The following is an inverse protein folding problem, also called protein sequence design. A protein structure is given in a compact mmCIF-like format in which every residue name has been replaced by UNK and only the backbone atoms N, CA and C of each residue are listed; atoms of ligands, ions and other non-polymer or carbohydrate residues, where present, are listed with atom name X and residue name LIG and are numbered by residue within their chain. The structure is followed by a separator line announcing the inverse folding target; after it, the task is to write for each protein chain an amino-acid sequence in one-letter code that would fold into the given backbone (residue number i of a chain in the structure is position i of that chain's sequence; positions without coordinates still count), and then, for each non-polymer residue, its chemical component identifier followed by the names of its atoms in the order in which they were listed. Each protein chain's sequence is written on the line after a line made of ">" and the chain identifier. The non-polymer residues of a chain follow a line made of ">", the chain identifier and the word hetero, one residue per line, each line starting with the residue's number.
data_IF_756881979173
#
_entry.id   IF_756881979173
#
_cell.length_a   1.000
_cell.length_b   1.000
_cell.length_c   1.000
_cell.angle_alpha   90.00
_cell.angle_beta   90.00
_cell.angle_gamma   90.00
#
_symmetry.space_group_name_H-M   'P 1'
#
loop_
_entity.id
_entity.type
_entity.pdbx_description
1 polymer ?
#
# COMPACT_ATOMS: atom_id res chain seq x y z
N UNK A 1 -52.10 46.09 -33.73
CA UNK A 1 -50.68 46.28 -34.49
C UNK A 1 -49.49 45.27 -34.03
N UNK A 2 -48.81 44.94 -35.01
CA UNK A 2 -47.57 43.85 -34.97
C UNK A 2 -47.85 42.42 -34.75
N UNK A 3 -47.30 41.69 -35.76
CA UNK A 3 -47.51 40.00 -35.45
C UNK A 3 -46.17 39.32 -34.75
N UNK A 4 -45.41 40.10 -34.27
CA UNK A 4 -44.37 39.84 -33.57
C UNK A 4 -44.38 39.33 -32.48
N UNK A 5 -45.28 39.74 -31.60
CA UNK A 5 -45.48 39.25 -30.20
C UNK A 5 -46.01 38.06 -29.80
N UNK A 6 -46.73 37.34 -31.04
CA UNK A 6 -47.87 35.82 -30.95
C UNK A 6 -46.21 35.13 -30.62
N UNK A 7 -45.27 35.42 -31.58
CA UNK A 7 -44.58 34.08 -31.12
C UNK A 7 -43.80 33.88 -29.91
N UNK A 8 -44.18 35.03 -29.16
CA UNK A 8 -43.00 35.06 -27.41
C UNK A 8 -44.46 33.71 -26.41
N UNK A 9 -45.39 33.59 -26.98
CA UNK A 9 -46.56 32.61 -26.46
C UNK A 9 -46.58 31.62 -25.99
N UNK A 10 -45.45 30.74 -26.97
CA UNK A 10 -45.25 29.90 -27.11
C UNK A 10 -44.05 29.44 -26.16
N UNK A 11 -43.24 30.03 -25.37
CA UNK A 11 -42.08 29.24 -24.99
C UNK A 11 -41.57 29.98 -23.62
N UNK A 12 -42.28 30.62 -23.12
CA UNK A 12 -42.05 31.24 -21.67
C UNK A 12 -43.91 31.02 -20.62
N UNK A 13 -44.71 29.98 -20.97
CA UNK A 13 -45.69 29.40 -20.49
C UNK A 13 -45.25 28.34 -19.20
N UNK A 14 -44.26 27.88 -19.38
CA UNK A 14 -44.17 26.52 -18.79
C UNK A 14 -43.16 26.92 -17.09
N UNK A 15 -43.38 28.09 -16.95
CA UNK A 15 -42.89 28.31 -15.43
C UNK A 15 -43.76 29.21 -14.74
N UNK A 16 -44.17 29.01 -13.50
CA UNK A 16 -44.49 29.84 -11.93
C UNK A 16 -45.80 30.48 -12.43
N UNK A 17 -47.11 29.31 -11.92
CA UNK A 17 -47.85 29.69 -11.30
C UNK A 17 -49.26 28.63 -11.15
N UNK A 18 -49.34 27.79 -10.00
CA UNK A 18 -49.54 28.10 -8.22
C UNK A 18 -48.67 26.79 -7.79
N UNK A 19 -48.22 26.83 -6.75
CA UNK A 19 -48.37 27.63 -5.49
C UNK A 19 -49.59 27.20 -4.22
N UNK A 20 -50.35 26.14 -4.22
CA UNK A 20 -50.56 26.25 -2.53
C UNK A 20 -50.43 24.88 -2.05
N UNK A 21 -49.88 24.68 -0.70
CA UNK A 21 -49.35 24.11 0.09
C UNK A 21 -50.49 23.00 0.67
N UNK A 22 -49.84 21.51 0.93
CA UNK A 22 -50.57 21.03 2.03
C UNK A 22 -49.93 19.74 2.48
N UNK A 23 -49.53 19.40 4.22
CA UNK A 23 -49.71 18.07 4.72
C UNK A 23 -48.14 17.52 4.68
N UNK A 24 -47.75 17.11 5.97
CA UNK A 24 -46.71 16.68 6.46
C UNK A 24 -47.43 15.28 7.51
N UNK A 25 -46.59 14.15 7.49
CA UNK A 25 -46.56 12.62 8.23
C UNK A 25 -46.10 11.82 7.23
N UNK A 26 -45.03 10.67 7.40
CA UNK A 26 -44.72 10.54 9.12
C UNK A 26 -45.84 9.82 9.55
N UNK A 27 -45.09 8.78 9.78
CA UNK A 27 -45.69 6.88 9.86
C UNK A 27 -45.14 6.04 11.22
N UNK A 28 -45.41 5.90 12.19
CA UNK A 28 -44.94 5.24 13.12
C UNK A 28 -46.26 4.52 14.10
N UNK A 29 -46.29 3.36 15.03
CA UNK A 29 -45.86 2.22 15.08
C UNK A 29 -46.97 1.53 16.18
N UNK A 30 -46.93 0.22 16.29
CA UNK A 30 -47.22 -0.69 17.47
C UNK A 30 -48.83 -1.36 16.98
N UNK A 31 -49.53 -2.50 17.16
CA UNK A 31 -48.80 -3.54 18.11
C UNK A 31 -49.65 -4.89 18.23
N UNK A 32 -49.28 -5.35 18.54
CA UNK A 32 -49.93 -7.01 18.66
C UNK A 32 -51.08 -7.43 19.11
N UNK A 33 -51.58 -8.51 19.88
CA UNK A 33 -50.87 -10.12 19.66
C UNK A 33 -52.08 -10.93 18.97
N UNK A 34 -51.88 -12.35 19.50
CA UNK A 34 -52.00 -13.76 19.29
C UNK A 34 -53.03 -14.60 18.14
N UNK A 35 -52.64 -15.24 17.69
CA UNK A 35 -52.58 -17.04 18.25
C UNK A 35 -52.03 -18.22 17.20
N UNK A 36 -51.47 -18.78 18.19
CA UNK A 36 -50.42 -20.09 17.97
C UNK A 36 -50.88 -21.01 16.83
N UNK A 37 -49.75 -21.73 16.12
CA UNK A 37 -49.96 -22.67 15.15
C UNK A 37 -48.85 -23.63 15.79
N UNK A 38 -48.96 -24.67 15.73
CA UNK A 38 -47.83 -25.53 15.88
C UNK A 38 -47.66 -26.75 14.71
N UNK A 39 -45.84 -26.58 15.18
CA UNK A 39 -45.37 -28.11 14.88
C UNK A 39 -44.67 -27.82 12.91
N UNK A 40 -44.08 -28.67 12.30
CA UNK A 40 -42.41 -29.09 13.10
C UNK A 40 -41.66 -29.96 12.51
N UNK A 41 -40.08 -29.09 12.29
CA UNK A 41 -39.14 -29.88 11.77
C UNK A 41 -37.62 -29.26 11.99
N UNK A 42 -36.42 -29.73 12.59
CA UNK A 42 -35.35 -29.32 13.06
C UNK A 42 -34.49 -29.28 11.82
N UNK A 43 -33.61 -28.64 11.42
CA UNK A 43 -31.90 -28.73 10.57
C UNK A 43 -31.06 -28.03 11.37
N UNK A 44 -30.25 -28.50 11.36
CA UNK A 44 -28.93 -28.36 12.32
C UNK A 44 -28.39 -27.18 12.72
N UNK A 45 -28.04 -26.83 14.43
CA UNK A 45 -27.14 -25.92 14.74
C UNK A 45 -25.81 -26.17 14.34
N UNK A 46 -25.19 -25.20 13.36
CA UNK A 46 -23.81 -25.09 12.99
C UNK A 46 -22.92 -25.84 14.40
N UNK A 47 -21.71 -27.10 13.91
CA UNK A 47 -21.02 -27.36 14.99
C UNK A 47 -20.12 -26.17 15.23
N UNK A 48 -20.08 -25.39 16.30
CA UNK A 48 -18.94 -24.48 17.09
C UNK A 48 -17.65 -24.83 16.84
N UNK A 49 -16.87 -24.17 15.94
CA UNK A 49 -15.82 -24.84 15.58
C UNK A 49 -14.33 -25.13 16.35
N UNK A 50 -13.93 -26.47 16.75
CA UNK A 50 -13.05 -26.61 18.21
C UNK A 50 -11.83 -25.38 18.16
N UNK A 51 -12.14 -25.41 19.40
CA UNK A 51 -11.43 -23.85 19.65
C UNK A 51 -9.39 -24.89 19.87
N UNK A 52 -9.13 -24.79 18.96
CA UNK A 52 -8.00 -25.55 18.24
C UNK A 52 -6.41 -24.83 19.13
N UNK A 53 -6.23 -25.54 20.16
CA UNK A 53 -4.59 -25.22 21.23
C UNK A 53 -3.95 -24.89 20.46
N UNK A 54 -3.22 -23.12 21.54
CA UNK A 54 -2.59 -22.49 20.02
C UNK A 54 -1.79 -23.12 19.67
N UNK A 55 -1.35 -23.37 18.82
CA UNK A 55 0.07 -23.32 17.64
C UNK A 55 0.79 -21.69 17.22
N UNK A 56 1.01 -21.14 18.78
CA UNK A 56 0.85 -19.52 18.20
C UNK A 56 2.44 -19.37 19.49
N UNK A 57 2.65 -20.14 20.13
CA UNK A 57 3.82 -20.12 21.18
C UNK A 57 4.90 -19.73 20.54
N UNK A 58 6.24 -20.55 19.14
CA UNK A 58 7.07 -20.35 18.22
C UNK A 58 6.63 -19.22 17.37
N UNK A 59 5.28 -17.81 17.71
CA UNK A 59 5.05 -17.02 16.46
C UNK A 59 5.99 -15.98 17.47
N UNK A 60 6.52 -14.95 16.36
CA UNK A 60 7.59 -14.30 16.90
C UNK A 60 6.80 -12.57 16.86
N UNK A 61 5.99 -12.43 16.12
CA UNK A 61 5.65 -10.86 15.51
C UNK A 61 3.45 -11.43 16.25
N UNK A 62 2.65 -12.60 15.14
CA UNK A 62 1.63 -12.79 15.37
C UNK A 62 1.53 -13.85 16.51
N UNK A 63 2.27 -13.36 17.50
CA UNK A 63 1.48 -13.71 18.69
C UNK A 63 -0.23 -13.45 19.42
N UNK A 64 -0.54 -15.39 20.04
CA UNK A 64 -1.66 -14.80 20.74
C UNK A 64 -3.24 -14.71 19.59
N UNK A 65 -3.01 -14.35 18.09
CA UNK A 65 -4.25 -14.92 17.10
C UNK A 65 -4.63 -16.03 17.35
N UNK A 66 -5.70 -16.31 16.96
CA UNK A 66 -6.39 -17.33 16.42
C UNK A 66 -5.58 -17.88 14.89
N UNK A 67 -5.52 -19.31 15.03
CA UNK A 67 -5.54 -19.80 13.19
C UNK A 67 -5.89 -19.54 12.47
N UNK A 68 -7.10 -19.81 12.18
CA UNK A 68 -7.12 -19.19 10.99
C UNK A 68 -7.40 -17.30 10.59
N UNK A 69 -6.96 -16.49 11.81
CA UNK A 69 -6.65 -14.72 11.92
C UNK A 69 -5.02 -14.85 10.88
N UNK A 70 -4.48 -15.88 11.47
CA UNK A 70 -2.70 -15.90 10.91
C UNK A 70 -2.69 -16.26 9.45
N UNK A 71 -3.83 -16.83 9.03
CA UNK A 71 -3.84 -18.09 7.69
C UNK A 71 -4.43 -16.55 6.82
N UNK A 72 -5.33 -15.61 7.19
CA UNK A 72 -5.90 -14.75 6.28
C UNK A 72 -4.24 -13.54 6.59
N UNK A 73 -4.09 -13.15 7.55
CA UNK A 73 -2.73 -12.20 7.35
C UNK A 73 -1.57 -12.99 6.32
N UNK A 74 -1.32 -14.18 6.09
CA UNK A 74 -0.33 -15.27 5.27
C UNK A 74 -0.60 -15.03 4.13
N UNK A 75 -2.19 -15.09 4.00
CA UNK A 75 -2.75 -15.18 2.55
C UNK A 75 -2.73 -13.53 1.84
N UNK A 76 -2.89 -12.39 2.56
CA UNK A 76 -2.55 -11.15 2.28
C UNK A 76 -1.10 -10.63 2.31
N UNK A 77 -0.09 -11.37 2.28
CA UNK A 77 0.88 -10.76 2.67
C UNK A 77 1.05 -11.89 1.40
N UNK A 78 1.04 -12.82 0.81
CA UNK A 78 1.39 -13.88 -0.22
C UNK A 78 0.73 -12.94 -1.59
N UNK A 79 -0.20 -12.52 -1.45
CA UNK A 79 -0.79 -11.84 -2.75
C UNK A 79 -0.21 -10.04 -3.05
N UNK A 80 0.00 -9.85 -1.56
CA UNK A 80 0.50 -8.28 -2.06
C UNK A 80 2.03 -8.72 -2.49
N UNK A 81 3.11 -9.49 -2.27
CA UNK A 81 4.00 -9.95 -2.97
C UNK A 81 4.07 -10.75 -4.63
N UNK A 82 2.58 -11.18 -4.92
CA UNK A 82 2.68 -12.16 -5.75
C UNK A 82 3.54 -13.29 -5.71
N UNK A 83 3.15 -14.03 -4.49
CA UNK A 83 3.99 -15.54 -4.20
C UNK A 83 3.32 -16.41 -3.66
N UNK A 84 3.92 -17.62 -3.75
CA UNK A 84 3.34 -18.99 -2.95
C UNK A 84 3.68 -19.09 -1.91
N UNK A 85 2.54 -20.17 -0.42
CA UNK A 85 3.38 -20.21 0.61
C UNK A 85 4.41 -20.35 0.62
N UNK A 86 5.01 -21.41 -0.58
CA UNK A 86 6.16 -21.80 -0.11
C UNK A 86 7.73 -20.62 -0.79
N UNK A 87 7.18 -20.12 -0.95
CA UNK A 87 8.13 -18.81 -1.20
C UNK A 87 8.90 -18.41 0.63
N UNK A 88 8.17 -18.24 1.38
CA UNK A 88 8.63 -18.32 2.65
C UNK A 88 8.80 -18.93 3.94
N UNK A 89 7.50 -20.43 3.26
CA UNK A 89 7.90 -21.66 3.96
C UNK A 89 8.33 -22.53 3.69
N UNK A 90 8.54 -23.77 4.63
CA UNK A 90 9.08 -24.80 4.23
C UNK A 90 8.04 -26.13 4.87
N UNK A 91 8.21 -27.26 4.55
CA UNK A 91 7.78 -28.01 4.96
C UNK A 91 8.47 -28.96 6.00
N UNK A 92 8.28 -28.96 7.57
CA UNK A 92 7.32 -28.44 8.38
C UNK A 92 7.39 -27.11 8.56
N UNK A 93 6.11 -26.55 8.09
CA UNK A 93 5.71 -24.78 8.34
C UNK A 93 6.35 -24.02 9.54
N UNK A 94 6.67 -24.77 10.51
CA UNK A 94 6.97 -23.95 11.64
C UNK A 94 8.83 -23.03 11.55
N UNK A 95 9.30 -24.26 10.67
CA UNK A 95 11.02 -24.00 10.12
C UNK A 95 11.16 -22.50 9.87
N UNK A 96 11.99 -21.80 10.32
CA UNK A 96 12.56 -20.39 10.19
C UNK A 96 13.11 -20.76 8.89
N UNK A 97 13.14 -19.95 7.95
CA UNK A 97 14.02 -19.47 6.53
C UNK A 97 14.49 -18.16 6.89
N UNK A 98 15.49 -17.94 5.80
CA UNK A 98 16.25 -16.43 5.46
C UNK A 98 14.87 -15.31 4.79
N UNK A 99 14.17 -15.69 4.51
CA UNK A 99 13.01 -15.08 3.71
C UNK A 99 11.72 -15.42 4.83
N UNK A 100 11.41 -16.25 5.66
CA UNK A 100 10.71 -16.06 6.73
C UNK A 100 11.04 -14.75 7.58
N UNK A 101 12.47 -14.60 8.44
CA UNK A 101 13.52 -13.83 8.83
C UNK A 101 13.18 -12.21 8.36
N UNK A 102 13.40 -12.32 6.90
CA UNK A 102 12.86 -11.58 6.25
C UNK A 102 11.52 -10.73 6.27
N UNK A 103 10.40 -11.48 6.36
CA UNK A 103 9.56 -11.17 6.30
C UNK A 103 8.99 -10.74 7.90
N UNK A 104 9.58 -11.18 8.72
CA UNK A 104 9.55 -10.39 10.05
C UNK A 104 9.83 -9.11 10.05
N UNK A 105 11.27 -8.96 9.48
CA UNK A 105 12.22 -8.11 9.66
C UNK A 105 10.69 -6.96 8.92
N UNK A 106 10.23 -7.25 7.78
CA UNK A 106 9.51 -6.01 7.17
C UNK A 106 8.46 -5.83 7.54
N UNK A 107 7.69 -7.05 8.33
CA UNK A 107 6.50 -6.85 9.52
C UNK A 107 6.91 -5.40 10.63
N UNK A 108 8.19 -5.96 11.21
CA UNK A 108 8.52 -4.98 12.58
C UNK A 108 8.91 -3.62 12.36
N UNK A 109 9.61 -3.40 11.11
CA UNK A 109 10.63 -2.28 10.89
C UNK A 109 10.00 -1.46 10.00
N UNK A 110 8.96 -1.63 9.07
CA UNK A 110 8.66 -1.25 8.19
C UNK A 110 6.97 -0.95 8.55
N UNK A 111 6.09 -2.44 8.01
CA UNK A 111 4.64 -2.02 8.63
C UNK A 111 3.90 -1.88 9.82
N UNK A 112 4.54 -1.72 10.80
CA UNK A 112 4.47 -1.72 12.08
C UNK A 112 5.27 -0.61 12.44
N UNK A 113 6.55 -0.23 11.88
CA UNK A 113 7.53 1.10 12.69
C UNK A 113 6.86 2.00 12.08
N UNK A 114 6.35 2.11 10.92
CA UNK A 114 5.82 3.13 9.66
C UNK A 114 4.25 3.38 9.33
N UNK A 115 3.52 3.90 9.21
CA UNK A 115 2.52 4.53 8.46
C UNK A 115 1.68 5.82 7.75
N UNK A 116 0.74 5.85 7.18
CA UNK A 116 0.69 6.73 5.46
C UNK A 116 0.16 8.07 6.67
N UNK A 117 0.52 9.71 6.27
CA UNK A 117 0.42 10.65 6.67
C UNK A 117 -1.10 11.03 7.31
N UNK A 118 -1.71 10.25 6.68
CA UNK A 118 -3.31 10.12 7.19
C UNK A 118 -3.56 9.27 8.53
N UNK A 119 -2.64 8.60 8.99
CA UNK A 119 -2.61 7.74 10.17
C UNK A 119 -3.32 6.80 9.99
N UNK A 120 -3.39 5.76 8.08
CA UNK A 120 -3.56 4.47 8.21
C UNK A 120 -2.59 3.92 8.24
N UNK A 121 -2.79 2.78 8.96
CA UNK A 121 -1.88 1.49 8.57
C UNK A 121 -0.74 0.96 7.38
N UNK A 122 0.05 1.00 7.27
CA UNK A 122 1.24 0.41 6.29
C UNK A 122 1.42 -1.10 5.91
N UNK A 123 0.95 -1.45 4.57
CA UNK A 123 0.53 -2.56 4.11
C UNK A 123 1.51 -2.86 3.27
N UNK A 124 1.72 -4.56 3.46
CA UNK A 124 2.68 -4.87 2.10
C UNK A 124 2.65 -4.51 0.81
N UNK A 125 1.15 -4.22 0.51
CA UNK A 125 1.01 -3.64 -0.85
C UNK A 125 1.38 -2.42 -1.25
N UNK A 126 1.50 -1.46 -0.26
CA UNK A 126 1.69 -0.09 -1.07
C UNK A 126 3.30 0.12 -1.12
N UNK A 127 4.21 -0.54 -0.34
CA UNK A 127 5.65 -0.91 -1.01
C UNK A 127 5.49 -1.58 -2.01
N UNK A 128 5.22 -2.99 -2.12
CA UNK A 128 5.16 -3.95 -2.92
C UNK A 128 4.26 -4.29 -4.29
N UNK A 129 2.99 -3.61 -4.17
CA UNK A 129 2.11 -4.07 -5.34
C UNK A 129 2.19 -4.79 -6.09
N UNK A 130 2.72 -6.15 -5.92
CA UNK A 130 2.78 -7.26 -6.75
C UNK A 130 4.08 -7.88 -6.85
N UNK A 131 4.81 -7.34 -6.30
CA UNK A 131 6.54 -7.81 -6.62
C UNK A 131 6.83 -7.97 -5.54
N UNK A 132 7.43 -9.02 -4.90
CA UNK A 132 8.11 -9.51 -4.12
C UNK A 132 9.78 -8.57 -4.27
N UNK A 133 10.34 -8.24 -4.95
CA UNK A 133 11.55 -6.84 -5.46
C UNK A 133 11.26 -6.15 -6.02
N UNK A 134 10.44 -5.33 -4.96
CA UNK A 134 9.57 -4.22 -5.45
C UNK A 134 11.06 -3.03 -6.14
N UNK A 135 12.17 -2.76 -5.56
CA UNK A 135 13.51 -1.95 -6.01
C UNK A 135 13.88 -2.72 -6.97
N UNK A 136 13.28 -3.63 -7.82
CA UNK A 136 14.14 -4.19 -8.99
C UNK A 136 13.17 -3.96 -9.77
N UNK A 137 12.22 -4.41 -9.95
CA UNK A 137 11.18 -4.11 -11.04
C UNK A 137 10.57 -3.18 -10.64
N UNK A 138 9.99 -2.34 -11.51
CA UNK A 138 9.08 -1.10 -12.05
C UNK A 138 8.57 -0.28 -10.93
N UNK A 139 8.55 0.38 -10.31
CA UNK A 139 8.50 1.46 -9.47
C UNK A 139 8.97 2.54 -10.20
N UNK A 140 9.92 2.62 -10.93
CA UNK A 140 10.60 3.92 -11.43
C UNK A 140 10.25 4.08 -13.39
N UNK A 141 8.79 3.11 -13.37
CA UNK A 141 8.59 2.82 -14.83
C UNK A 141 7.67 4.16 -15.05
N UNK A 142 8.36 5.17 -15.55
CA UNK A 142 7.42 7.01 -15.60
C UNK A 142 7.93 7.74 -14.87
N UNK A 143 9.09 7.23 -13.69
CA UNK A 143 9.77 7.91 -13.05
C UNK A 143 10.94 8.26 -13.99
N UNK A 144 11.78 7.18 -14.29
CA UNK A 144 12.74 7.40 -15.27
C UNK A 144 12.54 7.97 -16.58
N UNK A 145 13.19 8.67 -17.62
CA UNK A 145 12.87 8.39 -18.63
C UNK A 145 12.97 10.14 -19.43
N UNK A 146 12.05 11.00 -18.44
CA UNK A 146 11.65 12.16 -18.51
C UNK A 146 13.02 13.23 -18.43
N UNK A 147 13.77 13.65 -18.85
CA UNK A 147 14.73 14.48 -18.42
C UNK A 147 14.26 16.24 -18.45
N UNK A 148 15.00 16.07 -16.63
CA UNK A 148 14.48 17.31 -16.14
C UNK A 148 15.37 17.75 -15.54
N UNK A 149 16.31 18.83 -16.30
CA UNK A 149 17.99 19.28 -16.14
C UNK A 149 17.34 19.98 -15.17
N UNK A 150 18.56 20.35 -14.49
CA UNK A 150 18.62 20.99 -13.08
C UNK A 150 18.00 20.24 -11.82
N UNK A 151 18.39 21.80 -10.97
CA UNK A 151 17.84 21.77 -9.73
C UNK A 151 15.94 21.63 -9.55
N UNK A 152 15.15 20.98 -9.60
CA UNK A 152 13.47 21.30 -9.39
C UNK A 152 13.53 21.32 -8.49
N UNK A 153 13.41 20.25 -7.50
CA UNK A 153 12.85 19.78 -6.42
C UNK A 153 13.36 21.10 -4.92
N UNK A 154 14.88 21.15 -5.64
CA UNK A 154 15.98 21.92 -4.58
C UNK A 154 16.04 23.67 -5.28
N UNK A 155 14.97 23.94 -6.32
CA UNK A 155 15.15 25.32 -6.76
C UNK A 155 15.18 26.11 -6.03
N UNK A 156 16.30 27.27 -5.62
CA UNK A 156 16.19 28.37 -4.73
C UNK A 156 16.75 27.78 -3.45
N UNK A 157 17.19 26.77 -3.13
CA UNK A 157 17.72 26.32 -1.99
C UNK A 157 19.62 27.02 -2.01
N UNK A 158 19.75 27.82 -0.69
CA UNK A 158 21.16 28.53 -0.71
C UNK A 158 21.66 27.69 -0.78
N UNK A 159 23.47 27.83 -1.59
CA UNK A 159 24.63 26.45 -1.96
C UNK A 159 24.91 25.90 -0.77
N UNK A 160 25.48 26.46 0.40
CA UNK A 160 25.58 25.77 1.34
C UNK A 160 24.35 24.78 1.83
N UNK A 161 23.35 24.94 2.16
CA UNK A 161 21.84 24.06 2.24
C UNK A 161 21.88 23.05 1.55
N UNK A 162 21.99 23.19 0.35
CA UNK A 162 22.31 22.61 -0.76
C UNK A 162 23.05 21.16 -0.63
N UNK A 163 24.34 22.16 -0.36
CA UNK A 163 25.51 20.97 -0.37
C UNK A 163 25.18 19.92 0.90
N UNK A 164 24.46 20.26 2.08
CA UNK A 164 24.25 19.83 3.23
C UNK A 164 23.09 18.85 3.08
N UNK A 165 22.44 19.22 2.41
CA UNK A 165 21.14 17.79 1.87
C UNK A 165 21.68 16.42 0.51
N UNK A 166 23.22 17.27 -0.06
CA UNK A 166 23.58 15.91 -0.59
C UNK A 166 24.55 15.28 0.32
N UNK A 167 24.93 16.16 1.15
CA UNK A 167 25.79 15.28 2.38
C UNK A 167 24.84 13.91 2.85
N UNK A 168 23.78 14.50 3.02
CA UNK A 168 22.85 14.10 4.13
C UNK A 168 22.43 12.60 3.08
N UNK A 169 22.16 12.71 1.65
CA UNK A 169 22.25 11.69 0.78
C UNK A 169 22.96 10.57 0.76
N UNK A 170 24.55 11.07 0.30
CA UNK A 170 25.49 10.31 0.37
C UNK A 170 26.19 9.69 1.54
N UNK A 171 25.79 10.40 2.61
CA UNK A 171 25.99 9.76 4.12
C UNK A 171 24.76 8.09 3.93
N UNK A 172 23.33 8.27 3.77
CA UNK A 172 22.14 7.67 3.99
C UNK A 172 22.61 6.59 3.16
N UNK A 173 22.82 6.57 1.90
CA UNK A 173 22.61 5.89 1.29
C UNK A 173 24.09 4.86 0.85
N UNK A 174 25.27 5.50 1.37
CA UNK A 174 26.73 5.02 1.31
C UNK A 174 27.39 5.04 -0.03
N UNK A 175 27.02 6.26 -0.85
CA UNK A 175 27.80 6.66 -1.92
C UNK A 175 28.14 8.00 -2.02
N UNK A 176 29.30 7.73 -3.42
CA UNK A 176 29.59 9.29 -3.79
C UNK A 176 29.25 9.83 -4.52
N UNK A 177 29.36 10.73 -4.91
CA UNK A 177 28.47 11.96 -5.88
C UNK A 177 28.32 11.74 -7.15
N UNK A 178 29.72 10.87 -7.50
CA UNK A 178 29.75 10.16 -9.12
C UNK A 178 28.57 8.81 -9.14
N UNK A 179 28.12 8.88 -8.43
CA UNK A 179 26.72 7.55 -7.76
C UNK A 179 25.47 8.51 -8.79
N UNK A 180 25.17 9.81 -8.66
CA UNK A 180 24.05 10.18 -8.92
C UNK A 180 24.77 11.24 -9.94
N UNK A 181 25.73 11.98 -10.35
CA UNK A 181 26.07 13.47 -10.93
C UNK A 181 27.09 12.71 -11.86
N UNK A 182 27.59 13.36 -12.97
CA UNK A 182 28.43 13.05 -13.88
C UNK A 182 29.34 14.43 -13.69
N UNK A 183 30.55 14.99 -14.58
CA UNK A 183 31.15 16.21 -14.49
C UNK A 183 29.94 16.98 -14.48
N UNK A 184 28.65 17.61 -15.68
CA UNK A 184 27.54 18.16 -15.07
C UNK A 184 26.57 18.00 -14.28
N UNK A 185 26.49 18.92 -12.98
CA UNK A 185 25.81 19.09 -11.75
C UNK A 185 24.40 18.90 -12.16
N UNK A 186 24.12 19.91 -13.47
CA UNK A 186 22.90 19.93 -13.28
C UNK A 186 22.27 18.70 -14.41
N UNK A 187 23.03 17.91 -15.10
CA UNK A 187 22.34 16.84 -15.73
C UNK A 187 21.80 15.93 -15.25
N UNK A 188 20.33 15.68 -15.62
CA UNK A 188 19.59 14.90 -15.07
C UNK A 188 19.45 13.13 -15.42
N UNK A 189 20.25 12.92 -14.79
CA UNK A 189 20.91 10.96 -14.79
C UNK A 189 19.81 10.42 -14.28
N UNK A 190 19.42 8.99 -14.52
CA UNK A 190 18.49 8.43 -14.07
C UNK A 190 18.40 7.79 -12.56
N UNK A 191 19.71 8.01 -11.70
CA UNK A 191 19.96 8.14 -10.41
C UNK A 191 19.08 9.28 -9.98
N UNK A 192 19.30 10.18 -10.51
CA UNK A 192 18.87 11.76 -9.82
C UNK A 192 17.51 11.80 -9.79
N UNK A 193 16.98 11.50 -11.06
CA UNK A 193 15.48 10.51 -11.45
C UNK A 193 15.10 10.21 -10.08
N UNK A 194 15.44 8.73 -9.94
CA UNK A 194 15.31 7.75 -8.81
C UNK A 194 15.20 8.26 -7.56
N UNK A 195 16.09 9.33 -7.36
CA UNK A 195 16.15 9.89 -5.87
C UNK A 195 15.42 10.86 -5.52
N UNK A 196 15.20 12.22 -6.98
CA UNK A 196 13.97 12.96 -7.07
C UNK A 196 12.71 12.03 -6.61
N UNK A 197 12.22 10.67 -7.26
CA UNK A 197 10.80 10.10 -6.88
C UNK A 197 10.92 9.72 -5.17
N UNK A 198 12.24 9.27 -5.38
CA UNK A 198 12.17 8.82 -3.30
C UNK A 198 11.97 10.06 -2.33
N UNK A 199 12.32 10.92 -2.84
CA UNK A 199 11.82 12.01 -1.73
C UNK A 199 10.58 12.74 -1.98
N UNK A 200 10.04 12.81 -3.09
CA UNK A 200 8.77 13.55 -3.50
C UNK A 200 7.36 12.71 -3.65
N UNK A 201 7.46 11.50 -3.99
CA UNK A 201 6.23 10.89 -4.00
C UNK A 201 6.68 8.82 -2.70
N UNK A 202 7.88 8.67 -2.41
CA UNK A 202 7.79 7.71 -1.25
C UNK A 202 7.86 8.02 -0.45
N UNK A 203 8.95 8.57 0.32
CA UNK A 203 9.37 8.86 1.74
C UNK A 203 8.22 10.11 1.82
N UNK A 204 7.61 10.95 1.20
CA UNK A 204 6.90 12.22 1.62
C UNK A 204 5.34 11.22 1.33
N UNK A 205 5.00 10.24 1.71
CA UNK A 205 4.13 9.60 1.57
C UNK A 205 3.75 9.00 3.24
N UNK A 206 5.01 9.01 3.92
CA UNK A 206 4.96 8.21 5.35
C UNK A 206 5.64 8.42 6.43
N UNK A 207 5.26 8.38 7.03
CA UNK A 207 5.66 9.34 8.80
C UNK A 207 5.65 7.64 9.54
N UNK A 208 6.52 7.95 10.76
CA UNK A 208 7.22 6.50 11.99
C UNK A 208 5.94 6.94 12.97
N UNK A 209 6.09 5.90 13.65
CA UNK A 209 5.04 5.98 14.59
C UNK A 209 4.98 7.11 15.58
N UNK A 210 5.45 7.69 15.87
CA UNK A 210 6.02 9.18 16.56
C UNK A 210 5.42 10.53 15.73
N UNK A 211 5.27 10.41 14.27
CA UNK A 211 4.62 10.83 13.24
C UNK A 211 5.85 12.21 12.55
N UNK A 212 7.06 11.42 12.90
CA UNK A 212 8.61 11.83 12.10
C UNK A 212 8.45 11.78 10.67
N UNK A 213 8.91 12.54 10.08
CA UNK A 213 9.08 12.32 8.57
C UNK A 213 9.66 11.06 8.64
N UNK A 214 9.71 10.05 7.50
CA UNK A 214 10.70 9.14 7.10
C UNK A 214 11.34 9.75 6.23
N UNK A 215 12.89 9.35 6.88
CA UNK A 215 14.07 10.17 5.70
C UNK A 215 15.07 8.63 5.08
N UNK A 216 15.43 8.97 4.32
CA UNK A 216 16.38 8.50 3.59
C UNK A 216 17.40 6.95 4.36
N UNK A 217 18.06 7.34 5.33
CA UNK A 217 18.60 6.45 6.54
C UNK A 217 17.75 5.75 7.27
N UNK A 218 16.45 5.97 7.49
CA UNK A 218 15.44 4.75 8.39
C UNK A 218 15.29 3.49 7.13
N UNK A 219 15.44 3.62 5.73
CA UNK A 219 15.49 3.29 4.75
C UNK A 219 16.64 1.64 3.93
N UNK A 220 17.64 2.94 3.91
CA UNK A 220 18.64 3.05 2.95
C UNK A 220 19.87 2.15 4.22
N UNK A 221 20.09 2.99 5.09
CA UNK A 221 20.91 2.30 6.59
C UNK A 221 22.55 2.34 5.77
N UNK A 222 23.38 3.69 5.21
CA UNK A 222 24.40 3.66 4.65
C UNK A 222 24.19 2.39 3.03
N UNK A 223 23.37 2.03 2.78
CA UNK A 223 23.43 1.42 1.48
C UNK A 223 22.53 2.24 0.24
N UNK A 224 22.91 1.93 -0.82
CA UNK A 224 22.63 2.07 -2.53
C UNK A 224 20.52 1.85 -2.66
N UNK A 225 20.64 0.54 -2.11
CA UNK A 225 19.53 -0.43 -2.51
C UNK A 225 18.81 -0.60 -0.63
N UNK A 226 18.04 -0.58 0.09
CA UNK A 226 17.96 -0.95 1.04
C UNK A 226 17.82 -2.67 1.68
N UNK A 227 18.21 -2.74 2.73
CA UNK A 227 18.54 -4.38 2.76
C UNK A 227 19.04 -5.10 2.03
N UNK A 228 20.31 -4.50 1.30
CA UNK A 228 21.00 -5.12 0.41
C UNK A 228 21.77 -6.24 0.76
N UNK A 229 22.16 -6.02 1.95
CA UNK A 229 22.87 -6.75 3.03
C UNK A 229 21.85 -8.21 3.67
N UNK A 230 21.19 -8.40 3.75
CA UNK A 230 20.08 -9.53 4.30
C UNK A 230 20.06 -10.80 3.10
N UNK A 231 20.30 -11.71 3.35
CA UNK A 231 20.25 -12.96 2.92
C UNK A 231 19.40 -13.02 2.08
N UNK A 232 18.76 -12.74 1.19
CA UNK A 232 17.56 -13.05 0.08
C UNK A 232 18.26 -14.18 -0.87
N UNK A 233 18.39 -15.52 -0.35
CA UNK A 233 18.08 -16.49 -1.29
C UNK A 233 17.11 -16.01 -2.47
N UNK A 234 17.86 -16.69 -3.49
CA UNK A 234 17.35 -16.98 -5.27
C UNK A 234 16.35 -17.54 -4.98
N UNK A 235 15.17 -17.72 -5.61
CA UNK A 235 14.10 -18.76 -5.57
C UNK A 235 15.15 -19.58 -6.27
N UNK A 236 15.38 -21.24 -6.30
CA UNK A 236 16.29 -22.36 -7.18
C UNK A 236 15.21 -22.40 -8.22
N UNK A 237 16.10 -22.26 -9.59
CA UNK A 237 15.43 -22.10 -10.57
C UNK A 237 14.46 -23.16 -10.88
N UNK A 238 13.31 -23.10 -11.13
CA UNK A 238 11.94 -23.89 -11.24
C UNK A 238 12.77 -24.43 -13.14
N UNK A 239 13.12 -25.55 -13.15
CA UNK A 239 12.84 -25.73 -14.57
C UNK A 239 11.86 -25.62 -15.49
N UNK A 240 12.23 -24.69 -16.69
CA UNK A 240 10.92 -24.06 -17.55
C UNK A 240 9.70 -25.43 -17.57
N UNK A 241 8.43 -25.48 -17.26
CA UNK A 241 7.45 -26.13 -17.19
C UNK A 241 7.32 -26.68 -18.72
N UNK A 242 7.29 -28.20 -18.70
CA UNK A 242 7.35 -28.88 -19.81
C UNK A 242 5.98 -28.44 -20.69
N UNK A 243 6.06 -27.74 -21.67
CA UNK A 243 4.48 -27.53 -22.90
C UNK A 243 4.05 -28.96 -22.72
N UNK A 244 2.66 -28.70 -22.78
CA UNK A 244 1.74 -29.62 -23.12
C UNK A 244 2.75 -30.29 -24.58
N UNK A 245 2.53 -31.65 -24.64
CA UNK A 245 3.10 -32.35 -25.85
C UNK A 245 1.65 -32.60 -26.11
N UNK A 246 0.64 -32.25 -27.39
CA UNK A 246 -0.41 -32.94 -27.99
C UNK A 246 -0.08 -33.88 -28.76
#
# INVERSE_FOLDING_TARGET
>A
MDHKSRAKLIVVVFSIVLLVASAIQAKEPAKAPEVLSLSSAAAAQDPKPAEQKPATETLQILKGMPRQQIIQEMRKMAAALSVDCNFCHMNPFPVDTPRKSVARLMMRDYTMGMKHKDGSALACNDCHKGEANFLRTRPFEGAVGKKLAGRQVLKGMPQDRLMQVMTAFTKALGVECTYCHTTDFDEDTPKKQIARFMMTQFSQGLVKQDGSAVGCNDCHQGHARPLAVLPFPRRPEQPPAKKPTD
#
